data_IF_977396737606
#
_entry.id   IF_977396737606
#
_cell.length_a   1.000
_cell.length_b   1.000
_cell.length_c   1.000
_cell.angle_alpha   90.00
_cell.angle_beta   90.00
_cell.angle_gamma   90.00
#
_symmetry.space_group_name_H-M   'P 1'
#
loop_
_entity.id
_entity.type
_entity.pdbx_description
1 polymer ?
#
# COMPACT_ATOMS: atom_id res chain seq x y z
N UNK A 1 5.27 9.03 -24.11
CA UNK A 1 7.00 8.85 -23.44
C UNK A 1 7.10 9.68 -22.50
N UNK A 2 6.51 9.15 -21.24
CA UNK A 2 6.90 9.27 -20.28
C UNK A 2 8.15 8.79 -19.22
N UNK A 3 8.97 9.53 -19.60
CA UNK A 3 10.11 9.15 -18.79
C UNK A 3 9.90 9.39 -17.36
N UNK A 4 9.36 8.77 -16.29
CA UNK A 4 9.74 8.74 -15.06
C UNK A 4 11.07 8.61 -14.42
N UNK A 5 12.18 9.54 -15.00
CA UNK A 5 13.59 9.57 -14.58
C UNK A 5 12.91 9.46 -12.67
N UNK A 6 13.46 8.79 -12.45
CA UNK A 6 14.64 8.35 -10.72
C UNK A 6 13.54 9.41 -10.42
N UNK A 7 12.11 9.32 -9.53
CA UNK A 7 11.91 9.63 -8.58
C UNK A 7 13.01 9.44 -7.16
N UNK A 8 14.32 10.16 -7.31
CA UNK A 8 15.00 10.64 -6.28
C UNK A 8 13.97 11.89 -4.98
N UNK A 9 13.13 10.97 -4.58
CA UNK A 9 13.13 11.48 -3.08
C UNK A 9 14.32 12.47 -2.77
N UNK A 10 14.68 13.35 -3.56
CA UNK A 10 14.94 14.63 -2.74
C UNK A 10 13.42 15.07 -2.15
N UNK A 11 13.48 14.65 -1.26
CA UNK A 11 12.31 14.96 0.08
C UNK A 11 12.67 16.02 0.75
N UNK A 12 12.33 17.51 0.34
CA UNK A 12 12.73 18.35 0.64
C UNK A 12 12.42 18.28 2.57
N UNK A 13 13.69 18.02 3.06
CA UNK A 13 13.14 18.87 4.72
C UNK A 13 12.52 19.66 4.81
N UNK A 14 11.78 20.09 6.36
CA UNK A 14 11.41 21.45 6.47
C UNK A 14 11.67 22.52 5.84
N UNK A 15 12.69 22.45 6.01
CA UNK A 15 13.70 23.48 5.20
C UNK A 15 13.69 24.07 3.62
N UNK A 16 13.01 23.09 3.11
CA UNK A 16 13.32 23.40 1.46
C UNK A 16 14.76 22.80 0.91
N UNK A 17 16.07 21.85 1.64
CA UNK A 17 16.83 21.62 1.31
C UNK A 17 16.74 20.32 0.99
N UNK A 18 17.39 19.48 0.07
CA UNK A 18 18.00 18.18 -0.60
C UNK A 18 18.79 17.37 1.09
N UNK A 19 17.71 16.21 1.11
CA UNK A 19 18.34 15.93 2.56
C UNK A 19 18.04 14.06 1.85
N UNK A 20 19.53 13.62 2.55
CA UNK A 20 19.29 12.01 2.73
C UNK A 20 18.32 11.41 3.63
N UNK A 21 17.63 9.83 3.05
CA UNK A 21 16.36 9.58 3.31
C UNK A 21 17.29 7.97 3.90
N UNK A 22 16.79 7.86 5.23
CA UNK A 22 16.59 6.33 5.46
C UNK A 22 15.55 5.55 6.17
N UNK A 23 15.69 4.61 6.53
CA UNK A 23 13.96 4.02 7.19
C UNK A 23 14.31 3.04 8.56
N UNK A 24 13.46 3.80 9.17
CA UNK A 24 13.18 3.16 10.77
C UNK A 24 11.64 2.38 10.82
N UNK A 25 11.80 1.77 11.54
CA UNK A 25 10.55 0.83 11.78
C UNK A 25 10.00 1.77 13.70
N UNK A 26 8.91 2.38 13.52
CA UNK A 26 7.99 2.69 14.27
C UNK A 26 7.58 0.94 15.50
N UNK A 27 7.72 2.12 16.93
CA UNK A 27 7.14 0.80 17.74
C UNK A 27 5.53 0.12 17.36
N UNK A 28 4.44 0.49 16.57
CA UNK A 28 3.25 -0.14 16.07
C UNK A 28 4.02 -0.72 15.02
N UNK A 29 5.15 -0.97 14.53
CA UNK A 29 5.74 -2.25 13.15
C UNK A 29 5.74 -1.81 12.57
N UNK A 30 4.97 -0.34 11.86
CA UNK A 30 5.42 0.48 10.69
C UNK A 30 6.39 0.98 9.95
N UNK A 31 6.71 0.64 8.98
CA UNK A 31 7.96 1.00 8.10
C UNK A 31 8.01 2.86 7.62
N UNK A 32 8.92 3.36 7.93
CA UNK A 32 8.70 4.90 7.66
C UNK A 32 9.76 5.21 7.08
N UNK A 33 9.91 6.60 5.99
CA UNK A 33 11.28 6.97 6.23
C UNK A 33 11.12 8.12 7.10
N UNK A 34 12.93 8.24 7.40
CA UNK A 34 13.28 9.40 8.06
C UNK A 34 14.35 10.14 7.77
N UNK A 35 14.86 11.59 8.06
CA UNK A 35 15.43 12.35 7.18
C UNK A 35 16.46 12.30 8.13
N UNK A 36 18.15 11.85 7.23
CA UNK A 36 19.12 11.56 7.87
C UNK A 36 20.33 12.91 7.29
N UNK A 37 21.18 13.76 8.06
CA UNK A 37 22.17 14.32 7.89
C UNK A 37 22.41 15.67 8.48
N UNK A 38 23.43 16.56 8.25
CA UNK A 38 23.48 17.48 8.85
C UNK A 38 22.26 18.96 9.07
N UNK A 39 21.74 18.91 7.83
CA UNK A 39 20.20 19.57 7.51
C UNK A 39 18.92 18.78 8.07
N UNK A 40 19.20 17.81 8.65
CA UNK A 40 17.89 16.84 8.70
C UNK A 40 17.52 16.97 10.30
N UNK A 41 15.69 17.83 10.28
CA UNK A 41 15.07 17.60 11.43
C UNK A 41 14.74 16.61 11.95
N UNK A 42 15.21 14.99 11.93
CA UNK A 42 15.04 13.90 12.22
C UNK A 42 13.22 13.77 11.89
N UNK A 43 12.72 14.18 11.11
CA UNK A 43 11.11 14.35 10.85
C UNK A 43 10.48 13.45 10.05
N UNK A 44 9.95 12.47 10.11
CA UNK A 44 9.46 11.63 9.41
C UNK A 44 8.16 11.84 8.28
N UNK A 45 8.88 11.14 7.05
CA UNK A 45 8.42 11.67 5.93
C UNK A 45 7.41 10.60 5.44
N UNK A 46 5.93 10.45 5.49
CA UNK A 46 4.98 9.73 4.56
C UNK A 46 5.34 9.10 3.41
N UNK A 47 4.93 8.33 2.67
CA UNK A 47 4.76 8.05 1.51
C UNK A 47 3.60 8.84 0.65
N UNK A 48 4.13 9.64 -0.56
CA UNK A 48 3.49 10.41 -1.40
C UNK A 48 2.41 9.43 -1.81
N UNK A 49 0.83 10.65 -1.80
CA UNK A 49 -0.15 9.65 -2.26
C UNK A 49 -0.17 9.04 -3.59
N UNK A 50 0.46 10.03 -4.99
CA UNK A 50 0.89 9.69 -6.42
C UNK A 50 1.23 8.22 -6.36
N UNK A 51 2.33 7.83 -5.21
CA UNK A 51 2.80 6.09 -5.13
C UNK A 51 1.34 5.12 -4.97
N UNK A 52 0.66 5.51 -4.32
CA UNK A 52 -0.29 4.49 -3.83
C UNK A 52 -1.31 4.42 -4.58
N UNK A 53 -1.76 5.18 -5.50
CA UNK A 53 -2.48 5.43 -6.92
C UNK A 53 -1.84 4.46 -7.74
N UNK A 54 -2.82 3.22 -8.80
CA UNK A 54 -1.96 2.45 -9.56
C UNK A 54 -2.70 3.50 -11.14
N UNK A 55 -1.07 3.35 -11.46
CA UNK A 55 -0.97 4.01 -13.03
C UNK A 55 -2.05 3.64 -13.95
N UNK A 56 -2.59 2.33 -13.44
CA UNK A 56 -3.48 1.56 -14.84
C UNK A 56 -5.04 1.35 -13.74
N UNK A 57 -6.32 2.10 -13.82
CA UNK A 57 -7.18 1.47 -12.85
C UNK A 57 -7.67 0.37 -13.11
N UNK A 58 -8.37 -0.55 -11.93
CA UNK A 58 -8.92 -1.73 -12.26
C UNK A 58 -10.17 -1.46 -12.63
N UNK A 59 -10.51 -2.40 -13.51
CA UNK A 59 -12.39 -1.93 -14.10
C UNK A 59 -13.22 -2.10 -13.00
N UNK A 60 -13.91 -1.51 -12.80
CA UNK A 60 -15.31 -0.89 -12.05
C UNK A 60 -16.14 -2.21 -12.22
N UNK A 61 -16.36 -2.09 -13.31
CA UNK A 61 -17.31 -3.14 -14.06
C UNK A 61 -17.01 -4.42 -13.82
N UNK A 62 -17.88 -5.90 -13.26
CA UNK A 62 -17.40 -7.33 -13.85
C UNK A 62 -17.88 -7.25 -14.82
N UNK A 63 -17.20 -8.30 -15.18
CA UNK A 63 -17.05 -9.08 -16.91
C UNK A 63 -17.89 -10.05 -16.29
N UNK A 64 -18.54 -10.56 -17.71
CA UNK A 64 -19.61 -11.94 -17.54
C UNK A 64 -18.91 -13.52 -16.75
N UNK A 65 -17.60 -13.07 -16.82
CA UNK A 65 -16.99 -14.01 -15.98
C UNK A 65 -16.85 -14.03 -14.70
N UNK A 66 -16.96 -12.55 -14.26
CA UNK A 66 -16.22 -11.94 -12.63
C UNK A 66 -17.42 -12.81 -11.56
N UNK A 67 -17.14 -13.25 -10.38
CA UNK A 67 -17.89 -13.61 -9.71
C UNK A 67 -18.28 -11.69 -9.12
N UNK A 68 -19.83 -11.77 -8.86
CA UNK A 68 -20.37 -10.78 -7.56
C UNK A 68 -19.58 -10.97 -6.39
N UNK A 69 -19.46 -10.08 -5.46
CA UNK A 69 -18.89 -10.04 -4.20
C UNK A 69 -19.43 -10.95 -3.21
N UNK A 70 -20.82 -10.88 -3.14
CA UNK A 70 -21.85 -11.78 -2.24
C UNK A 70 -21.52 -13.29 -2.13
N UNK A 71 -21.38 -13.59 -3.51
CA UNK A 71 -21.08 -15.50 -3.86
C UNK A 71 -19.85 -15.49 -2.97
N UNK A 72 -18.77 -14.53 -3.03
CA UNK A 72 -17.45 -14.81 -2.33
C UNK A 72 -17.25 -14.24 -0.87
N UNK A 73 -18.50 -13.92 -0.52
CA UNK A 73 -18.30 -13.85 0.96
C UNK A 73 -19.02 -15.05 1.60
N UNK A 74 -19.68 -15.34 0.91
CA UNK A 74 -20.79 -16.80 1.25
C UNK A 74 -20.06 -17.91 1.74
N UNK A 75 -19.99 -17.89 2.81
CA UNK A 75 -19.44 -19.06 3.64
C UNK A 75 -20.13 -20.81 3.67
N UNK A 76 -19.76 -20.94 2.04
CA UNK A 76 -20.50 -22.51 1.85
C UNK A 76 -19.90 -23.87 2.88
N UNK A 77 -18.67 -23.27 3.59
CA UNK A 77 -18.78 -24.31 4.71
C UNK A 77 -17.97 -24.31 5.69
N UNK A 78 -18.63 -24.75 6.85
CA UNK A 78 -18.36 -24.74 8.05
C UNK A 78 -18.27 -26.17 8.81
N UNK A 79 -16.98 -26.00 9.18
CA UNK A 79 -16.86 -27.70 10.05
C UNK A 79 -17.09 -27.80 11.16
N UNK A 80 -17.63 -26.97 12.08
CA UNK A 80 -18.45 -26.84 13.25
C UNK A 80 -20.06 -27.09 12.93
N UNK A 81 -20.41 -26.49 12.35
CA UNK A 81 -21.82 -26.63 11.74
C UNK A 81 -22.40 -27.93 11.36
N UNK A 82 -21.25 -28.51 10.82
CA UNK A 82 -21.41 -29.56 10.12
C UNK A 82 -22.67 -28.98 8.45
N UNK A 83 -22.16 -27.79 8.52
CA UNK A 83 -23.36 -27.56 6.67
C UNK A 83 -22.08 -27.37 5.27
N UNK A 84 -22.56 -28.23 5.14
CA UNK A 84 -21.71 -28.95 3.64
C UNK A 84 -20.84 -30.10 3.60
N UNK A 85 -21.48 -30.65 4.22
CA UNK A 85 -20.74 -32.11 4.28
C UNK A 85 -21.75 -32.93 3.22
N UNK A 86 -21.23 -33.33 2.49
CA UNK A 86 -22.04 -34.52 1.12
C UNK A 86 -22.63 -35.80 2.29
N UNK A 87 -23.74 -36.46 2.45
CA UNK A 87 -23.68 -37.96 2.85
C UNK A 87 -23.18 -39.06 2.29
N UNK A 88 -22.19 -39.12 3.15
CA UNK A 88 -21.11 -40.26 2.20
C UNK A 88 -21.98 -41.50 2.56
#
# INVERSE_FOLDING_TARGET
>A
MLLFPKIIIDVLCLRRKACKVGYKYLEDGTKVRFARGMNASGAVIPRPEIVKERRKPRPTSPGPKDTPIEHVLEKTYDEKAGLGMPDL
#
